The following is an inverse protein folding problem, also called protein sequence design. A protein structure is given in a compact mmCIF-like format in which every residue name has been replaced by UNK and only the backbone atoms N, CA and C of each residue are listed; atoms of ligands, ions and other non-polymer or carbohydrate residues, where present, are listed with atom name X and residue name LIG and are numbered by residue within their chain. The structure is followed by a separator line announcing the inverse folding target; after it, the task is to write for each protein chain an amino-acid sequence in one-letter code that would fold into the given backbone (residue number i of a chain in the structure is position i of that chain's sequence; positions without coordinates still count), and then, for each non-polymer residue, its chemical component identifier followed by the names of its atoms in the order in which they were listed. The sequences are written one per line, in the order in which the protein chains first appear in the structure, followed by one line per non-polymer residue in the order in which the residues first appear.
data_IF_913604654327
#
_entry.id   IF_913604654327
#
_cell.length_a   1.000
_cell.length_b   1.000
_cell.length_c   1.000
_cell.angle_alpha   90.00
_cell.angle_beta   90.00
_cell.angle_gamma   90.00
#
_symmetry.space_group_name_H-M   'P 1'
#
loop_
_entity.id
_entity.type
_entity.pdbx_description
1 polymer ?
#
# COMPACT_ATOMS: atom_id res chain seq x y z
N UNK A 1 11.02 -6.24 4.69
CA UNK A 1 10.96 -7.10 2.88
C UNK A 1 11.54 -8.45 3.10
N UNK A 2 10.62 -9.29 3.73
CA UNK A 2 10.27 -10.86 3.55
C UNK A 2 10.64 -11.25 1.79
N UNK A 3 11.34 -11.94 1.75
CA UNK A 3 11.63 -12.76 0.34
C UNK A 3 10.21 -13.05 -0.38
N UNK A 4 9.93 -12.45 -1.51
CA UNK A 4 8.87 -13.13 -2.02
C UNK A 4 8.92 -14.16 -2.89
N UNK A 5 8.20 -15.14 -3.20
CA UNK A 5 8.06 -16.44 -4.12
C UNK A 5 7.77 -15.40 -5.34
N UNK A 6 8.14 -16.23 -6.62
CA UNK A 6 8.30 -15.15 -8.10
C UNK A 6 7.03 -15.15 -8.51
N UNK A 7 5.93 -15.97 -8.15
CA UNK A 7 4.49 -15.80 -8.61
C UNK A 7 3.87 -14.72 -7.49
N UNK A 8 4.05 -14.75 -6.67
CA UNK A 8 3.78 -13.48 -5.49
C UNK A 8 4.34 -12.05 -6.03
N UNK A 9 5.19 -12.57 -6.74
CA UNK A 9 6.12 -10.58 -6.85
C UNK A 9 5.42 -10.58 -7.86
N UNK A 10 5.47 -11.60 -9.12
CA UNK A 10 4.13 -10.64 -10.10
C UNK A 10 3.04 -10.09 -9.98
N UNK A 11 2.36 -10.91 -9.21
CA UNK A 11 1.03 -10.71 -8.95
C UNK A 11 1.02 -9.01 -8.04
N UNK A 12 2.13 -8.65 -7.09
CA UNK A 12 2.24 -7.61 -6.41
C UNK A 12 2.35 -6.56 -7.26
N UNK A 13 3.90 -6.60 -8.38
CA UNK A 13 3.65 -5.58 -9.38
C UNK A 13 2.87 -5.40 -10.19
N UNK A 14 1.88 -6.64 -10.76
CA UNK A 14 1.20 -6.23 -11.59
C UNK A 14 -0.23 -5.66 -10.48
N UNK A 15 -0.89 -5.59 -9.21
CA UNK A 15 -1.22 -4.94 -8.55
C UNK A 15 -1.23 -3.61 -8.41
N UNK A 16 0.67 -3.23 -7.92
CA UNK A 16 0.31 -1.86 -8.00
C UNK A 16 0.72 -1.06 -9.45
N UNK A 17 0.72 -1.77 -10.26
CA UNK A 17 0.76 -1.04 -11.49
C UNK A 17 -0.88 -0.69 -12.14
N UNK A 18 -2.30 -1.92 -11.82
CA UNK A 18 -3.26 -1.83 -11.98
C UNK A 18 -3.62 -0.51 -10.74
N UNK A 19 -3.30 -0.41 -9.72
CA UNK A 19 -3.34 0.52 -8.95
C UNK A 19 -3.05 1.98 -9.22
N UNK A 20 -1.97 2.44 -9.33
CA UNK A 20 -1.29 3.40 -10.45
C UNK A 20 -2.43 3.99 -11.53
N UNK A 21 -2.79 3.05 -12.28
CA UNK A 21 -3.47 3.15 -13.49
C UNK A 21 -5.30 3.73 -12.95
N UNK A 22 -5.77 3.25 -11.82
CA UNK A 22 -7.55 3.41 -11.56
C UNK A 22 -7.40 3.96 -10.79
N UNK A 23 -7.09 3.72 -9.20
CA UNK A 23 -7.33 4.22 -7.81
C UNK A 23 -6.52 5.39 -7.51
N UNK A 24 -5.14 5.33 -8.06
CA UNK A 24 -4.46 5.92 -7.49
C UNK A 24 -3.76 7.49 -9.18
N UNK A 25 -4.58 7.25 -10.37
CA UNK A 25 -3.98 7.87 -11.54
C UNK A 25 -4.38 9.42 -10.72
N UNK A 26 -2.76 9.45 -10.64
CA UNK A 26 -2.12 11.00 -10.04
C UNK A 26 -1.80 11.85 -11.23
N UNK A 27 -1.66 12.77 -11.50
CA UNK A 27 -2.11 13.49 -11.98
C UNK A 27 -3.44 13.60 -12.32
N UNK A 28 -4.86 13.94 -12.41
CA UNK A 28 -5.72 13.97 -13.05
C UNK A 28 -6.62 15.05 -13.05
N UNK A 29 -7.64 15.49 -14.28
CA UNK A 29 -8.50 16.44 -14.08
C UNK A 29 -9.02 17.12 -12.98
N UNK A 30 -9.42 16.15 -11.83
CA UNK A 30 -9.95 16.33 -10.80
C UNK A 30 -9.03 16.66 -9.06
N UNK A 31 -7.55 16.34 -9.78
CA UNK A 31 -6.71 16.36 -8.46
C UNK A 31 -5.47 16.64 -9.46
N UNK A 32 -4.99 17.83 -10.39
CA UNK A 32 -4.00 18.41 -10.95
C UNK A 32 -2.79 18.25 -9.98
N UNK A 33 -2.90 18.49 -9.23
CA UNK A 33 -1.44 18.67 -8.48
C UNK A 33 -1.33 17.68 -7.55
N UNK A 34 -2.49 16.62 -7.53
CA UNK A 34 -2.10 15.17 -6.91
C UNK A 34 -0.41 14.32 -7.73
N UNK A 35 0.14 13.62 -7.26
CA UNK A 35 0.93 12.97 -8.09
C UNK A 35 1.62 11.85 -7.51
N UNK A 36 1.19 10.52 -8.09
CA UNK A 36 1.54 9.48 -7.62
C UNK A 36 3.00 8.84 -8.46
N UNK A 37 3.32 8.13 -7.02
CA UNK A 37 4.90 7.64 -6.97
C UNK A 37 5.09 6.29 -6.54
N UNK A 38 5.43 5.29 -7.40
CA UNK A 38 5.39 3.74 -7.21
C UNK A 38 7.07 3.23 -6.82
N UNK A 39 7.12 2.40 -5.49
CA UNK A 39 8.41 2.04 -5.52
C UNK A 39 8.88 0.56 -5.71
N UNK A 40 8.50 -0.40 -6.61
CA UNK A 40 8.28 -1.08 -7.05
C UNK A 40 8.47 -1.19 -8.61
N UNK A 41 9.54 -1.83 -9.35
CA UNK A 41 10.47 -3.10 -8.82
C UNK A 41 11.66 -1.74 -8.18
N UNK A 42 11.25 -0.67 -8.49
CA UNK A 42 12.70 0.43 -8.08
C UNK A 42 12.52 1.20 -7.39
N UNK A 43 13.19 1.50 -5.72
CA UNK A 43 13.00 2.21 -5.06
C UNK A 43 13.08 4.18 -5.95
N UNK A 44 12.28 4.67 -6.26
CA UNK A 44 11.75 5.87 -6.94
C UNK A 44 11.89 7.37 -5.51
N UNK A 45 11.27 7.02 -4.41
CA UNK A 45 10.53 7.77 -4.03
C UNK A 45 10.48 7.53 -2.58
N UNK A 46 11.45 7.93 -1.49
CA UNK A 46 11.23 7.71 -0.38
C UNK A 46 10.52 8.91 0.42
N UNK A 47 10.28 8.67 1.91
CA UNK A 47 9.46 9.27 2.42
C UNK A 47 10.01 9.52 4.24
N UNK A 48 10.51 10.36 4.51
CA UNK A 48 11.12 10.49 5.77
C UNK A 48 10.24 9.99 6.98
N UNK A 49 10.26 9.23 7.58
CA UNK A 49 9.81 8.56 9.09
C UNK A 49 10.75 10.22 10.28
N UNK A 50 9.89 10.31 11.47
CA UNK A 50 10.45 10.88 12.58
C UNK A 50 11.66 10.77 12.74
N UNK A 51 12.36 10.07 12.27
CA UNK A 51 13.69 10.05 13.05
C UNK A 51 14.82 10.28 11.59
N UNK A 52 13.91 10.42 10.73
CA UNK A 52 14.97 11.24 9.32
C UNK A 52 15.26 10.06 8.44
N UNK A 53 14.83 8.80 8.84
CA UNK A 53 15.35 7.80 8.07
C UNK A 53 14.32 7.72 6.77
N UNK A 54 14.93 7.23 5.74
CA UNK A 54 13.51 6.74 4.07
C UNK A 54 13.19 5.30 4.48
N UNK A 55 11.62 5.87 4.23
CA UNK A 55 11.26 4.78 3.87
C UNK A 55 10.14 4.74 2.70
N UNK A 56 10.26 3.06 2.45
CA UNK A 56 9.72 3.38 0.97
C UNK A 56 8.34 2.91 0.48
N UNK A 57 6.94 3.02 0.84
CA UNK A 57 6.03 2.67 0.97
C UNK A 57 5.80 2.29 -0.75
N UNK A 58 5.02 1.24 -1.39
CA UNK A 58 4.80 0.57 -2.69
C UNK A 58 4.38 1.65 -3.47
N UNK A 59 3.17 2.46 -2.97
CA UNK A 59 2.48 3.43 -3.55
C UNK A 59 2.75 5.14 -2.55
N UNK A 60 2.90 6.21 -2.88
CA UNK A 60 3.24 7.45 -2.12
C UNK A 60 2.37 8.05 -3.54
N UNK A 61 1.32 9.01 -3.06
CA UNK A 61 0.59 10.30 -3.24
C UNK A 61 0.93 11.00 -3.02
N UNK A 62 1.28 12.66 -3.42
CA UNK A 62 1.72 13.73 -2.82
C UNK A 62 1.31 14.66 -3.23
N UNK A 63 0.79 15.73 -2.82
CA UNK A 63 0.36 17.06 -3.19
C UNK A 63 1.80 17.94 -3.30
N UNK A 64 1.74 18.55 -4.50
CA UNK A 64 2.85 19.31 -5.07
C UNK A 64 2.95 20.65 -4.77
N UNK A 65 1.75 21.17 -4.28
CA UNK A 65 1.63 22.97 -3.99
C UNK A 65 2.40 22.49 -2.46
N UNK A 66 2.55 21.84 -1.52
CA UNK A 66 3.10 21.21 -0.47
C UNK A 66 3.88 20.82 -0.08
N UNK A 67 4.28 19.76 -0.94
CA UNK A 67 5.29 18.29 -0.88
C UNK A 67 4.57 17.89 0.22
N UNK A 68 2.96 17.58 0.38
CA UNK A 68 2.36 17.36 1.79
C UNK A 68 2.51 15.31 1.10
N UNK A 69 2.45 14.39 2.02
CA UNK A 69 2.17 13.33 1.40
C UNK A 69 0.92 13.15 2.33
N UNK A 70 0.13 12.68 1.00
CA UNK A 70 -1.50 12.63 1.32
C UNK A 70 -1.49 10.96 1.75
N UNK A 71 -1.40 10.18 0.90
CA UNK A 71 -1.33 8.78 1.15
C UNK A 71 -0.20 7.91 0.87
N UNK A 72 -0.14 6.62 1.67
CA UNK A 72 0.79 5.63 1.29
C UNK A 72 -0.46 4.36 1.41
N UNK A 73 0.11 3.80 0.37
CA UNK A 73 -0.77 1.99 0.73
C UNK A 73 0.84 1.22 0.26
N UNK A 74 0.47 -0.25 0.88
CA UNK A 74 0.84 -1.45 0.65
C UNK A 74 0.74 -2.22 0.23
N UNK A 75 1.18 -3.37 -1.22
CA UNK A 75 0.50 -4.45 -1.61
C UNK A 75 1.19 -5.47 -0.46
N UNK A 76 0.20 -6.02 0.42
CA UNK A 76 0.99 -7.53 0.88
C UNK A 76 0.35 -9.21 -0.42
N UNK A 77 1.37 -9.92 -0.07
CA UNK A 77 0.89 -11.35 -0.38
C UNK A 77 1.08 -11.81 0.33
N UNK A 78 0.47 -13.56 0.63
CA UNK A 78 0.20 -14.54 0.87
C UNK A 78 1.72 -14.63 2.08
N UNK A 79 2.88 -14.70 1.52
CA UNK A 79 4.29 -14.83 2.03
C UNK A 79 4.49 -13.35 2.96
N UNK A 80 3.97 -12.36 2.69
CA UNK A 80 4.56 -11.40 3.40
C UNK A 80 3.67 -10.74 4.59
N UNK A 81 2.39 -11.62 4.93
CA UNK A 81 1.59 -11.06 6.10
C UNK A 81 2.11 -11.61 7.18
N UNK A 82 3.22 -10.78 7.52
CA UNK A 82 3.82 -11.20 8.84
C UNK A 82 3.90 -10.19 10.14
N UNK A 83 4.48 -10.45 10.96
CA UNK A 83 4.79 -9.25 12.08
C UNK A 83 5.51 -8.46 12.15
N UNK A 84 6.27 -8.96 11.29
CA UNK A 84 7.52 -7.92 10.46
C UNK A 84 7.32 -7.19 9.62
N UNK A 85 6.58 -7.43 8.58
CA UNK A 85 5.87 -6.07 8.42
C UNK A 85 4.50 -5.40 8.62
N UNK A 86 4.30 -5.65 9.45
CA UNK A 86 3.34 -5.25 10.58
C UNK A 86 3.87 -4.56 10.89
N UNK A 87 5.30 -4.43 11.44
CA UNK A 87 6.05 -2.97 12.37
C UNK A 87 6.49 -1.96 11.42
N UNK A 88 6.46 -2.40 9.73
CA UNK A 88 6.49 -1.52 8.84
C UNK A 88 5.30 -0.62 8.43
N UNK A 89 4.19 -1.20 8.25
CA UNK A 89 2.90 -0.71 8.41
C UNK A 89 2.66 -0.04 9.87
N UNK A 90 2.93 -0.21 10.58
CA UNK A 90 2.78 0.67 11.95
C UNK A 90 3.79 2.02 11.76
N UNK A 91 4.92 2.03 11.26
CA UNK A 91 5.76 3.05 10.58
C UNK A 91 4.83 3.59 9.52
N UNK A 92 3.98 3.16 8.74
CA UNK A 92 3.85 3.58 7.51
C UNK A 92 2.34 4.59 7.42
N UNK A 93 1.72 4.19 8.70
CA UNK A 93 0.58 4.59 9.32
C UNK A 93 0.78 6.02 9.79
N UNK A 94 1.70 6.75 10.25
CA UNK A 94 2.66 7.93 10.54
C UNK A 94 2.89 8.75 9.36
N UNK A 95 3.48 8.08 8.10
CA UNK A 95 3.84 8.94 7.20
C UNK A 95 3.24 9.96 6.42
N UNK A 96 1.44 9.38 6.18
CA UNK A 96 0.98 10.30 5.83
C UNK A 96 -0.77 10.45 6.57
N UNK A 97 -1.43 11.07 5.65
CA UNK A 97 -2.95 11.55 6.39
C UNK A 97 -3.54 10.57 6.12
N UNK A 98 -3.30 9.05 5.22
CA UNK A 98 -4.05 8.39 4.68
C UNK A 98 -3.14 7.07 4.44
N UNK A 99 -3.55 6.13 5.38
CA UNK A 99 -2.37 4.32 4.55
C UNK A 99 -3.71 3.37 4.34
N UNK A 100 -3.56 3.18 2.90
CA UNK A 100 -4.52 1.51 2.83
C UNK A 100 -3.45 0.84 2.22
N UNK A 101 -3.93 -0.41 3.19
CA UNK A 101 -3.24 -2.09 3.23
C UNK A 101 -4.17 -2.88 2.44
N UNK A 102 -3.40 -3.23 0.80
CA UNK A 102 -4.01 -4.27 -0.07
C UNK A 102 -3.63 -5.81 0.16
N UNK A 103 -4.31 -6.47 0.34
CA UNK A 103 -3.91 -7.90 1.06
C UNK A 103 -4.95 -8.78 0.27
N UNK A 104 -4.81 -10.33 -0.02
CA UNK A 104 -4.95 -11.00 -0.83
C UNK A 104 -6.48 -11.75 0.04
N UNK A 105 -7.14 -12.29 -0.84
CA UNK A 105 -8.44 -12.69 -0.13
C UNK A 105 -8.50 -13.86 0.55
N UNK A 106 -9.22 -13.75 1.74
CA UNK A 106 -9.30 -14.66 2.66
C UNK A 106 -8.26 -15.03 4.03
N UNK A 107 -7.95 -14.07 3.52
CA UNK A 107 -6.43 -13.65 5.22
C UNK A 107 -7.17 -12.17 5.85
N UNK A 108 -8.54 -12.22 6.01
CA UNK A 108 -9.20 -11.36 6.96
C UNK A 108 -8.62 -11.51 8.74
N UNK A 109 -8.78 -12.57 8.91
CA UNK A 109 -8.42 -13.30 10.26
C UNK A 109 -6.87 -12.77 10.60
N UNK A 110 -6.12 -13.29 9.59
CA UNK A 110 -4.83 -13.18 10.31
C UNK A 110 -4.30 -10.75 10.09
N UNK A 111 -4.87 -10.38 8.48
CA UNK A 111 -4.95 -9.48 8.68
C UNK A 111 -5.52 -8.63 10.22
N UNK A 112 -6.83 -9.28 10.73
CA UNK A 112 -7.03 -8.85 12.13
C UNK A 112 -6.41 -9.17 12.82
N UNK A 113 -5.73 -9.80 13.11
CA UNK A 113 -4.57 -10.28 14.26
C UNK A 113 -3.19 -9.67 14.37
N UNK A 114 -2.46 -8.94 13.05
CA UNK A 114 -1.26 -7.90 12.94
C UNK A 114 -1.44 -6.70 13.01
N UNK A 115 -2.74 -6.18 12.61
CA UNK A 115 -2.90 -4.91 12.69
C UNK A 115 -3.76 -4.61 14.13
N UNK A 116 -3.77 -5.22 14.87
CA UNK A 116 -5.03 -4.75 16.20
C UNK A 116 -4.43 -3.06 16.70
N UNK A 117 -3.51 -2.84 16.27
CA UNK A 117 -3.17 -1.37 17.26
C UNK A 117 -2.08 -0.24 15.77
N UNK A 118 -2.71 -1.26 14.45
CA UNK A 118 -2.29 -0.08 13.57
C UNK A 118 -3.31 0.19 12.99
N UNK A 119 -2.91 2.11 12.88
CA UNK A 119 -3.71 3.00 12.46
C UNK A 119 -3.70 2.71 10.94
N UNK A 120 -4.90 2.03 10.68
CA UNK A 120 -4.94 1.87 8.71
C UNK A 120 -6.50 2.47 8.48
N UNK A 121 -6.52 3.14 7.75
CA UNK A 121 -7.63 3.87 7.06
C UNK A 121 -8.37 3.12 6.25
N UNK A 122 -7.77 2.42 5.56
CA UNK A 122 -8.49 1.05 4.64
C UNK A 122 -7.93 0.27 4.31
N UNK A 123 -8.87 -1.34 4.43
CA UNK A 123 -8.47 -2.08 3.94
C UNK A 123 -8.98 -2.93 3.10
N UNK A 124 -8.20 -3.19 1.73
CA UNK A 124 -8.46 -3.56 0.63
C UNK A 124 -8.54 -5.17 0.30
N UNK A 125 -9.19 -6.16 0.13
CA UNK A 125 -8.66 -7.32 -0.20
C UNK A 125 -8.96 -7.36 -1.67
N UNK A 126 -7.92 -8.19 -2.15
CA UNK A 126 -7.57 -8.44 -3.51
C UNK A 126 -8.04 -9.55 -3.86
N UNK A 127 -8.36 -10.16 -5.24
CA UNK A 127 -8.86 -11.33 -5.62
C UNK A 127 -8.17 -11.07 -7.21
N UNK A 128 -7.17 -11.97 -7.91
CA UNK A 128 -7.33 -12.26 -9.29
C UNK A 128 -8.12 -13.00 -10.07
N UNK A 129 -9.26 -12.63 -11.02
CA UNK A 129 -9.77 -13.44 -11.96
C UNK A 129 -9.25 -13.26 -13.27
N UNK A 130 -8.70 -14.21 -14.17
CA UNK A 130 -7.75 -14.27 -14.90
C UNK A 130 -6.66 -12.99 -14.93
N UNK A 131 -6.95 -12.14 -15.81
CA UNK A 131 -5.84 -10.77 -15.66
C UNK A 131 -6.21 -9.86 -15.22
N UNK A 132 -7.27 -9.33 -14.45
CA UNK A 132 -7.74 -8.42 -13.30
C UNK A 132 -8.05 -8.75 -11.79
N UNK A 133 -7.53 -7.68 -11.37
CA UNK A 133 -7.92 -7.27 -10.13
C UNK A 133 -9.28 -7.19 -9.54
N UNK A 134 -9.84 -7.96 -8.52
CA UNK A 134 -10.93 -7.42 -8.35
C UNK A 134 -10.47 -7.02 -6.78
N UNK A 135 -10.96 -5.39 -6.28
CA UNK A 135 -11.05 -5.06 -5.20
C UNK A 135 -11.83 -4.78 -4.42
N UNK A 136 -12.19 -5.48 -3.13
CA UNK A 136 -13.37 -5.04 -2.19
C UNK A 136 -12.71 -4.22 -0.83
N UNK A 137 -13.41 -3.35 -0.37
CA UNK A 137 -12.75 -2.02 0.63
C UNK A 137 -13.73 -3.35 1.86
N UNK A 138 -12.65 -3.89 2.94
CA UNK A 138 -13.48 -4.52 4.41
C UNK A 138 -13.34 -3.49 5.27
N UNK A 139 -14.01 -3.92 6.24
CA UNK A 139 -14.63 -3.13 7.61
C UNK A 139 -13.80 -3.94 8.37
N UNK A 140 -12.61 -3.73 9.00
CA UNK A 140 -11.86 -4.64 9.84
C UNK A 140 -12.23 -3.88 10.96
N UNK A 141 -12.88 -4.80 12.35
CA UNK A 141 -13.12 -4.46 13.16
C UNK A 141 -11.71 -4.93 14.07
N UNK A 142 -11.76 -4.59 14.89
CA UNK A 142 -10.86 -5.28 15.66
C UNK A 142 -11.11 -5.56 17.48
#
# INVERSE_FOLDING_TARGET
MAERPYEELIIHDQLIISLKQTIYRYPNEKYPYLKTYTNHPERKKGVLDKNGEFCYPDVIVIDLRNEKVIMVAEVETPSTLTEEEAKEWELFSYLAQHFALFYPKGYEFKIRQLCQKIKIDSFLEYSKYEDKFKLEKKKIIF
#
